data_IF_905230684310
#
_entry.id   IF_905230684310
#
_cell.length_a   1.000
_cell.length_b   1.000
_cell.length_c   1.000
_cell.angle_alpha   90.00
_cell.angle_beta   90.00
_cell.angle_gamma   90.00
#
_symmetry.space_group_name_H-M   'P 1'
#
loop_
_entity.id
_entity.type
_entity.pdbx_description
1 polymer ?
#
# COMPACT_ATOMS: atom_id res chain seq x y z
N UNK A 1 -22.45 20.50 8.40
CA UNK A 1 -21.40 20.60 7.75
C UNK A 1 -21.30 20.16 6.17
N UNK A 2 -20.23 20.69 5.21
CA UNK A 2 -20.33 19.75 3.71
C UNK A 2 -19.49 18.37 4.06
N UNK A 3 -19.57 17.28 3.27
CA UNK A 3 -19.16 16.22 3.38
C UNK A 3 -17.84 16.55 2.67
N UNK A 4 -16.63 15.71 2.99
CA UNK A 4 -15.35 15.83 2.40
C UNK A 4 -15.56 15.28 1.22
N UNK A 5 -13.94 16.28 0.20
CA UNK A 5 -13.92 15.81 -0.79
C UNK A 5 -12.87 14.45 -1.00
N UNK A 6 -12.04 14.11 0.15
CA UNK A 6 -11.45 12.89 -0.15
C UNK A 6 -11.33 12.97 1.33
N UNK A 7 -10.80 11.24 1.36
CA UNK A 7 -10.82 10.26 2.83
C UNK A 7 -9.63 9.80 2.67
N UNK A 8 -8.69 10.10 3.61
CA UNK A 8 -6.97 9.07 3.54
C UNK A 8 -7.81 7.92 4.85
N UNK A 9 -6.51 7.31 4.29
CA UNK A 9 -7.00 5.55 4.92
C UNK A 9 -5.09 5.38 5.12
N UNK A 10 -5.03 5.27 6.40
CA UNK A 10 -3.52 4.47 6.85
C UNK A 10 -4.45 3.18 7.47
N UNK A 11 -3.42 2.25 6.93
CA UNK A 11 -3.02 1.11 7.01
C UNK A 11 -1.72 0.55 8.43
N UNK A 12 -2.17 0.42 9.33
CA UNK A 12 -1.23 0.36 10.35
C UNK A 12 -0.39 -0.98 9.78
N UNK A 13 0.73 -1.41 10.81
CA UNK A 13 1.39 -2.56 10.38
C UNK A 13 2.49 -2.48 9.03
N UNK A 14 2.84 -3.92 8.56
CA UNK A 14 3.79 -3.78 7.28
C UNK A 14 2.83 -4.78 6.38
N UNK A 15 3.02 -4.28 5.34
CA UNK A 15 2.34 -5.78 4.40
C UNK A 15 3.48 -6.90 4.14
N UNK A 16 2.29 -7.86 4.47
CA UNK A 16 3.06 -9.01 4.30
C UNK A 16 2.93 -9.49 5.55
N UNK A 17 2.40 -9.10 6.56
CA UNK A 17 2.40 -9.72 7.92
C UNK A 17 1.19 -10.10 8.30
N UNK A 18 0.66 -11.51 8.82
CA UNK A 18 -0.35 -11.88 9.12
C UNK A 18 -1.33 -11.01 9.76
N UNK A 19 -1.19 -10.61 9.88
CA UNK A 19 -2.29 -9.52 10.90
C UNK A 19 -2.70 -8.33 10.02
N UNK A 20 -1.95 -8.28 8.54
CA UNK A 20 -2.65 -7.12 8.29
C UNK A 20 -3.69 -7.29 6.90
N UNK A 21 -3.69 -8.97 7.02
CA UNK A 21 -4.30 -9.71 5.49
C UNK A 21 -5.47 -9.08 5.60
N UNK A 22 -6.51 -9.15 6.48
CA UNK A 22 -8.06 -9.07 6.32
C UNK A 22 -7.66 -7.28 5.95
N UNK A 23 -7.36 -6.55 6.55
CA UNK A 23 -7.14 -5.16 6.06
C UNK A 23 -6.83 -4.97 4.79
N UNK A 24 -5.64 -5.43 3.99
CA UNK A 24 -4.87 -5.58 2.79
C UNK A 24 -6.18 -6.29 1.34
N UNK A 25 -6.72 -7.71 2.14
CA UNK A 25 -8.60 -7.95 1.22
C UNK A 25 -9.30 -6.92 1.50
N UNK A 26 -10.09 -6.05 2.17
CA UNK A 26 -10.79 -4.81 2.27
C UNK A 26 -10.80 -3.77 1.42
N UNK A 27 -9.49 -3.42 1.23
CA UNK A 27 -9.07 -2.30 0.37
C UNK A 27 -8.70 -3.01 -0.95
N UNK A 28 -8.50 -4.14 -1.13
CA UNK A 28 -8.64 -4.76 -2.51
C UNK A 28 -9.82 -4.61 -3.42
N UNK A 29 -10.89 -5.24 -2.19
CA UNK A 29 -12.38 -5.22 -2.50
C UNK A 29 -12.39 -3.86 -2.49
N UNK A 30 -12.44 -2.70 -1.70
CA UNK A 30 -12.46 -1.17 -1.82
C UNK A 30 -11.98 -0.69 -3.38
N UNK A 31 -11.10 -1.01 -3.59
CA UNK A 31 -10.35 -0.76 -4.82
C UNK A 31 -11.25 -1.24 -6.36
N UNK A 32 -11.47 -2.25 -5.98
CA UNK A 32 -12.63 -2.66 -7.36
C UNK A 32 -13.78 -2.44 -7.34
N UNK A 33 -14.47 -1.79 -6.36
CA UNK A 33 -15.97 -1.57 -6.16
C UNK A 33 -16.39 0.36 -5.86
N UNK A 34 -14.79 0.88 -6.50
CA UNK A 34 -14.94 2.31 -6.70
C UNK A 34 -14.22 2.70 -7.80
N UNK A 35 -13.13 1.42 -8.51
CA UNK A 35 -12.52 2.18 -9.97
C UNK A 35 -11.30 2.50 -9.52
N UNK A 36 -10.66 3.39 -10.75
CA UNK A 36 -9.41 4.14 -10.34
C UNK A 36 -9.42 5.22 -10.33
N UNK A 37 -10.55 5.73 -10.92
CA UNK A 37 -10.81 7.32 -10.48
C UNK A 37 -11.31 7.78 -9.28
N UNK A 38 -11.92 7.05 -8.46
CA UNK A 38 -12.02 7.51 -6.75
C UNK A 38 -11.08 6.36 -5.44
N UNK A 39 -10.29 5.70 -6.49
CA UNK A 39 -9.29 5.18 -5.44
C UNK A 39 -7.46 5.39 -5.95
N UNK A 40 -6.72 5.43 -5.31
CA UNK A 40 -5.54 5.72 -5.05
C UNK A 40 -4.67 5.02 -3.97
N UNK A 41 -3.82 3.64 -3.78
CA UNK A 41 -2.90 3.27 -3.24
C UNK A 41 -1.52 4.31 -3.18
N UNK A 42 -1.26 4.36 -1.88
CA UNK A 42 0.03 4.84 -1.80
C UNK A 42 0.76 4.03 -0.54
N UNK A 43 1.91 2.92 -1.29
CA UNK A 43 2.76 2.32 -0.53
C UNK A 43 4.41 3.28 0.13
N UNK A 44 4.68 2.97 1.00
CA UNK A 44 5.56 3.66 2.13
C UNK A 44 6.66 2.40 2.15
N UNK A 45 8.05 2.75 1.66
CA UNK A 45 8.59 1.92 2.19
C UNK A 45 10.63 2.15 2.55
N UNK A 46 11.31 1.53 3.01
CA UNK A 46 12.48 2.00 3.50
C UNK A 46 13.47 1.67 2.48
N UNK A 47 14.39 2.74 2.20
CA UNK A 47 15.32 2.60 1.26
C UNK A 47 16.71 2.49 2.00
N UNK A 48 17.35 1.72 2.63
CA UNK A 48 18.65 1.46 3.37
C UNK A 48 19.72 1.42 3.08
N UNK A 49 20.60 2.45 3.38
CA UNK A 49 21.93 2.30 3.21
C UNK A 49 22.99 1.73 3.63
N UNK A 50 23.13 0.48 2.82
CA UNK A 50 24.49 -0.22 3.77
C UNK A 50 25.84 0.17 2.66
N UNK A 51 26.52 0.44 3.46
CA UNK A 51 27.82 0.59 3.64
C UNK A 51 28.18 2.15 2.35
N UNK A 52 27.29 3.01 2.61
CA UNK A 52 27.34 3.95 2.15
C UNK A 52 26.44 4.37 0.48
N UNK A 53 25.94 2.66 0.26
CA UNK A 53 25.36 2.55 -0.50
C UNK A 53 23.74 2.43 -0.27
N UNK A 54 22.63 3.15 -1.03
CA UNK A 54 21.38 2.80 -1.20
C UNK A 54 20.89 1.55 -1.64
N UNK A 55 20.44 0.24 -0.92
CA UNK A 55 19.73 -0.39 -1.94
C UNK A 55 18.17 -0.71 -1.55
N UNK A 56 17.92 -0.26 -3.14
CA UNK A 56 16.35 -0.65 -3.63
C UNK A 56 16.02 -2.15 -3.66
N UNK A 57 16.65 -3.01 -3.58
CA UNK A 57 16.21 -4.36 -3.88
C UNK A 57 14.81 -4.37 -2.45
N UNK A 58 14.86 -4.08 -0.88
CA UNK A 58 14.27 -4.36 0.08
C UNK A 58 12.62 -3.80 -0.59
N UNK A 59 12.43 -2.25 -0.96
CA UNK A 59 11.31 -1.77 -2.23
C UNK A 59 11.44 -2.60 -3.15
N UNK A 60 11.83 -3.28 -3.70
CA UNK A 60 11.54 -3.36 -4.62
C UNK A 60 10.65 -4.86 -4.43
N UNK A 61 11.10 -5.50 -3.85
CA UNK A 61 10.35 -7.08 -2.87
C UNK A 61 8.67 -6.43 -2.24
N UNK A 62 8.92 -5.49 -1.11
CA UNK A 62 7.45 -5.04 -0.66
C UNK A 62 6.68 -4.19 -1.76
N UNK A 63 7.07 -3.88 -2.87
CA UNK A 63 6.15 -3.21 -4.01
C UNK A 63 5.61 -4.79 -4.81
N UNK A 64 6.59 -5.59 -4.65
CA UNK A 64 5.90 -7.03 -5.40
C UNK A 64 4.87 -7.97 -4.00
N UNK A 65 5.28 -7.61 -2.98
CA UNK A 65 3.97 -8.10 -1.90
C UNK A 65 2.82 -7.28 -2.44
N UNK A 66 2.50 -5.94 -2.14
CA UNK A 66 1.58 -4.95 -1.99
C UNK A 66 0.57 -5.56 -3.70
N UNK A 67 1.58 -5.72 -4.93
CA UNK A 67 0.90 -6.06 -5.86
C UNK A 67 0.22 -7.37 -5.98
N UNK A 68 0.85 -8.44 -5.68
CA UNK A 68 0.49 -9.88 -4.89
C UNK A 68 -1.08 -9.70 -4.09
N UNK A 69 -0.93 -9.10 -3.08
CA UNK A 69 -2.27 -8.80 -2.45
C UNK A 69 -3.25 -7.88 -3.18
N UNK A 70 -3.43 -7.37 -3.92
CA UNK A 70 -4.60 -6.86 -5.20
C UNK A 70 -4.30 -5.24 -5.48
N UNK A 71 -3.37 -4.80 -4.66
CA UNK A 71 -3.64 -3.59 -4.52
C UNK A 71 -2.23 -2.86 -5.44
N UNK A 72 -2.56 -2.00 -6.10
CA UNK A 72 -1.56 -1.63 -7.01
C UNK A 72 -1.10 -0.42 -6.58
N UNK A 73 0.05 0.41 -6.14
CA UNK A 73 0.91 1.53 -5.85
C UNK A 73 0.95 2.53 -6.79
N UNK A 74 0.11 3.57 -6.68
CA UNK A 74 0.09 4.43 -7.84
C UNK A 74 1.30 5.49 -7.73
#
# INVERSE_FOLDING_TARGET
GEAPDVCIIELGGTIGDLESGPFVEALSQLRHRLGRDNFLSISVSYVPIINGEEKTKPTQHAIRQVRSAGLIPD
#
